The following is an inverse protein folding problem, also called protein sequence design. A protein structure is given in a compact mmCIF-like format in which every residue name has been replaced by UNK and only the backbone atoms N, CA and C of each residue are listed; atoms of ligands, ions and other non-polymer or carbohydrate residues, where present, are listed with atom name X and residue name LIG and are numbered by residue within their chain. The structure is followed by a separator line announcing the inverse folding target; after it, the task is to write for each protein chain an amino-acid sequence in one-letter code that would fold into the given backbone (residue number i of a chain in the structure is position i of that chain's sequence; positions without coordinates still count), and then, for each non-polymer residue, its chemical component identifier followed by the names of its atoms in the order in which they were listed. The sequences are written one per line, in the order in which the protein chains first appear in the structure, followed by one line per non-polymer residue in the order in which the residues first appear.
data_IF_712116741499
#
_entry.id   IF_712116741499
#
_cell.length_a   1.000
_cell.length_b   1.000
_cell.length_c   1.000
_cell.angle_alpha   90.00
_cell.angle_beta   90.00
_cell.angle_gamma   90.00
#
_symmetry.space_group_name_H-M   'P 1'
#
loop_
_entity.id
_entity.type
_entity.pdbx_description
1 polymer ?
#
# COMPACT_ATOMS: atom_id res chain seq x y z
N UNK A 1 -14.98 20.32 -7.07
CA UNK A 1 -14.83 18.80 -6.97
C UNK A 1 -14.05 18.37 -5.42
N UNK A 2 -14.99 18.11 -4.28
CA UNK A 2 -14.24 17.96 -3.14
C UNK A 2 -13.52 16.18 -2.74
N UNK A 3 -12.27 15.98 -2.77
CA UNK A 3 -11.99 14.60 -2.45
C UNK A 3 -12.81 14.04 -1.15
N UNK A 4 -13.62 13.24 -1.03
CA UNK A 4 -14.34 12.89 -0.07
C UNK A 4 -13.22 12.13 0.69
N UNK A 5 -12.72 12.28 1.78
CA UNK A 5 -12.30 10.48 2.61
C UNK A 5 -12.55 9.56 2.51
N UNK A 6 -12.46 8.41 1.96
CA UNK A 6 -13.49 7.29 1.98
C UNK A 6 -12.08 6.37 1.94
N UNK A 7 -12.47 5.73 3.45
CA UNK A 7 -11.59 4.36 4.07
C UNK A 7 -11.63 3.58 2.78
N UNK A 8 -10.16 2.88 2.52
CA UNK A 8 -10.34 1.48 1.62
C UNK A 8 -9.74 0.75 2.38
N UNK A 9 -10.07 -0.16 2.37
CA UNK A 9 -9.73 -1.74 2.85
C UNK A 9 -8.35 -2.00 1.73
N UNK A 10 -7.50 -2.48 2.44
CA UNK A 10 -6.08 -2.99 1.72
C UNK A 10 -5.58 -4.46 2.22
N UNK A 11 -4.69 -5.13 1.54
CA UNK A 11 -4.26 -6.05 1.52
C UNK A 11 -3.37 -6.18 2.75
N UNK A 12 -3.68 -6.89 3.67
CA UNK A 12 -3.36 -7.45 5.55
C UNK A 12 -1.83 -7.55 5.41
N UNK A 13 -1.20 -7.06 6.69
CA UNK A 13 0.00 -7.40 6.92
C UNK A 13 0.12 -8.81 6.67
N UNK A 14 1.53 -9.92 6.38
CA UNK A 14 1.92 -10.88 6.26
C UNK A 14 2.08 -11.26 7.51
N UNK A 15 1.79 -10.82 9.05
CA UNK A 15 0.99 -11.05 10.22
C UNK A 15 1.19 -9.82 11.32
N UNK A 16 0.22 -10.37 12.42
CA UNK A 16 0.25 -9.27 13.13
C UNK A 16 1.10 -8.41 13.57
N UNK A 17 0.82 -7.46 13.91
CA UNK A 17 2.14 -6.27 14.04
C UNK A 17 1.29 -4.94 14.91
N UNK A 18 1.93 -4.66 16.44
CA UNK A 18 1.94 -3.24 17.25
C UNK A 18 3.24 -2.76 17.06
N UNK A 19 3.45 -1.39 17.36
CA UNK A 19 4.17 -0.55 17.44
C UNK A 19 5.27 -0.62 17.34
N UNK A 20 4.81 -1.03 15.36
CA UNK A 20 5.76 -0.64 14.05
C UNK A 20 5.96 0.96 13.38
N UNK A 21 6.89 0.98 13.18
CA UNK A 21 7.37 2.09 12.48
C UNK A 21 6.49 2.46 10.91
N UNK A 22 6.21 2.90 10.26
CA UNK A 22 5.81 3.21 9.15
C UNK A 22 6.22 4.30 8.03
N UNK A 23 7.05 3.75 6.75
CA UNK A 23 7.25 5.30 6.32
C UNK A 23 6.41 5.17 4.66
N UNK A 24 6.26 6.20 4.18
CA UNK A 24 6.08 6.12 2.56
C UNK A 24 6.95 6.81 1.62
N UNK A 25 7.42 5.86 0.66
CA UNK A 25 8.49 6.63 -0.11
C UNK A 25 7.90 7.14 -1.64
N UNK A 26 8.10 7.76 -2.33
CA UNK A 26 7.72 8.21 -3.86
C UNK A 26 8.63 8.01 -4.46
N UNK A 27 8.83 6.91 -5.71
CA UNK A 27 9.76 6.68 -6.17
C UNK A 27 8.94 7.22 -7.97
N UNK A 28 9.70 8.38 -8.06
CA UNK A 28 9.77 9.32 -9.37
C UNK A 28 9.98 8.38 -10.35
N UNK A 29 9.55 7.85 -11.56
CA UNK A 29 9.35 7.33 -12.69
C UNK A 29 9.90 7.83 -13.89
N UNK A 30 11.39 8.53 -13.44
CA UNK A 30 11.75 9.24 -14.15
C UNK A 30 12.81 8.71 -15.50
N UNK A 31 12.78 7.42 -15.55
CA UNK A 31 13.88 6.29 -16.09
C UNK A 31 13.25 5.42 -17.02
N UNK A 32 11.98 5.59 -17.10
CA UNK A 32 11.26 4.58 -18.34
C UNK A 32 10.34 5.56 -19.01
N UNK A 33 9.85 5.14 -20.25
CA UNK A 33 8.43 5.74 -21.05
C UNK A 33 7.67 5.43 -20.49
N UNK A 34 6.86 5.02 -19.27
CA UNK A 34 6.16 4.54 -19.33
C UNK A 34 5.13 6.11 -18.44
N UNK A 35 4.73 6.74 -19.34
CA UNK A 35 3.87 7.94 -18.86
C UNK A 35 2.84 7.83 -17.73
N UNK A 36 3.21 8.33 -16.63
CA UNK A 36 2.30 8.67 -15.37
C UNK A 36 1.73 7.75 -14.34
N UNK A 37 3.10 6.71 -13.60
CA UNK A 37 2.55 6.23 -12.70
C UNK A 37 3.83 6.53 -11.79
N UNK A 38 3.34 7.89 -10.68
CA UNK A 38 3.95 7.90 -9.63
C UNK A 38 4.10 6.40 -8.48
N UNK A 39 5.16 6.06 -8.51
CA UNK A 39 4.79 4.55 -7.59
C UNK A 39 5.20 5.09 -6.22
N UNK A 40 4.27 4.88 -5.47
CA UNK A 40 4.65 5.17 -4.20
C UNK A 40 4.54 3.89 -2.99
N UNK A 41 5.27 3.82 -2.21
CA UNK A 41 5.84 2.70 -1.86
C UNK A 41 5.27 2.79 -0.26
N UNK A 42 4.28 1.79 0.24
CA UNK A 42 4.30 1.88 2.43
C UNK A 42 5.43 1.18 2.32
N UNK A 43 6.27 1.32 3.59
CA UNK A 43 7.27 0.56 4.56
C UNK A 43 6.79 -0.10 5.77
N UNK A 44 6.81 -0.81 6.07
CA UNK A 44 6.27 -1.06 7.77
C UNK A 44 7.33 -1.93 7.92
N UNK A 45 7.82 -1.24 9.34
CA UNK A 45 9.08 -1.54 10.09
C UNK A 45 8.95 -2.10 11.40
N UNK A 46 9.61 -3.32 11.39
CA UNK A 46 9.74 -3.34 13.06
C UNK A 46 7.92 -3.75 13.63
N UNK A 47 8.03 -3.78 14.47
CA UNK A 47 6.77 -3.64 16.01
C UNK A 47 7.47 -5.37 16.87
N UNK A 48 6.26 -5.04 17.17
CA UNK A 48 5.92 -6.75 18.32
C UNK A 48 4.59 -7.37 17.34
N UNK A 49 4.60 -8.31 17.73
CA UNK A 49 3.82 -9.35 17.95
C UNK A 49 3.37 -10.17 19.29
N UNK A 50 2.05 -10.41 19.62
CA UNK A 50 1.42 -10.86 20.75
C UNK A 50 1.40 -12.23 20.20
N UNK A 51 2.91 -13.22 20.65
CA UNK A 51 2.51 -14.71 21.00
C UNK A 51 2.18 -15.13 22.15
N UNK A 52 1.25 -15.71 22.14
CA UNK A 52 0.83 -16.04 23.47
C UNK A 52 1.19 -15.18 25.20
N UNK A 53 1.83 -15.48 26.09
CA UNK A 53 2.01 -14.52 27.34
C UNK A 53 3.32 -13.48 26.53
N UNK A 54 3.82 -13.74 26.10
CA UNK A 54 4.99 -13.05 25.45
C UNK A 54 5.32 -12.27 23.98
N UNK A 55 5.61 -10.91 24.33
CA UNK A 55 5.69 -10.33 23.09
C UNK A 55 6.74 -10.52 22.28
N UNK A 56 6.90 -10.79 21.31
CA UNK A 56 8.02 -10.97 20.18
C UNK A 56 8.28 -9.78 19.36
N UNK A 57 9.33 -9.49 19.16
CA UNK A 57 9.90 -8.41 18.78
C UNK A 57 10.58 -8.94 17.17
N UNK A 58 9.60 -8.38 16.28
CA UNK A 58 9.82 -8.63 14.53
C UNK A 58 10.97 -7.71 14.59
N UNK A 59 12.22 -8.61 13.88
CA UNK A 59 12.82 -7.87 13.16
C UNK A 59 12.87 -7.81 11.91
N UNK A 60 11.47 -7.84 11.20
CA UNK A 60 11.48 -8.30 10.10
C UNK A 60 10.55 -6.58 9.27
N UNK A 61 10.83 -6.11 7.81
CA UNK A 61 9.84 -5.33 7.44
C UNK A 61 9.44 -5.64 5.91
N UNK A 62 8.12 -5.04 5.91
CA UNK A 62 7.39 -5.43 4.76
C UNK A 62 7.03 -4.34 3.93
N UNK A 63 6.99 -4.60 2.53
CA UNK A 63 6.65 -3.08 1.63
C UNK A 63 5.58 -3.41 0.85
N UNK A 64 4.58 -2.40 0.09
CA UNK A 64 3.43 -2.39 -0.21
C UNK A 64 3.17 -0.98 -1.43
N UNK A 65 2.87 -1.83 -2.51
CA UNK A 65 2.75 -0.76 -3.13
C UNK A 65 1.30 0.10 -3.31
N UNK A 66 1.26 1.27 -3.32
CA UNK A 66 0.03 2.10 -2.83
C UNK A 66 -0.72 2.35 -3.90
N UNK A 67 0.27 2.01 -5.12
CA UNK A 67 -0.82 2.26 -6.79
C UNK A 67 -1.74 1.65 -7.20
N UNK A 68 -1.42 0.36 -6.73
CA UNK A 68 -2.32 -0.59 -7.15
C UNK A 68 -4.12 -0.40 -6.65
N UNK A 69 -4.32 0.57 -5.54
CA UNK A 69 -5.47 0.62 -5.58
C UNK A 69 -6.38 1.81 -5.72
N UNK A 70 -5.75 2.30 -7.41
CA UNK A 70 -6.04 2.62 -7.73
C UNK A 70 -6.99 1.94 -9.33
N UNK A 71 -8.23 1.20 -8.71
CA UNK A 71 -9.60 0.95 -9.99
C UNK A 71 -9.33 2.36 -10.27
N UNK A 72 -9.26 2.44 -11.51
CA UNK A 72 -9.68 3.21 -12.43
C UNK A 72 -10.77 2.48 -12.87
N UNK A 73 -11.84 2.78 -12.75
CA UNK A 73 -12.87 1.96 -13.24
C UNK A 73 -13.46 2.71 -14.82
N UNK A 74 -12.88 2.40 -15.58
CA UNK A 74 -13.15 2.81 -17.50
C UNK A 74 -13.83 2.08 -17.42
N UNK A 75 -15.13 2.44 -17.72
CA UNK A 75 -15.93 2.60 -18.18
C UNK A 75 -15.99 2.46 -19.90
N UNK A 76 -15.63 0.79 -20.01
CA UNK A 76 -15.61 0.64 -21.59
C UNK A 76 -16.71 0.71 -21.83
N UNK A 77 -17.36 1.54 -22.76
CA UNK A 77 -18.56 1.37 -23.22
C UNK A 77 -18.51 0.53 -24.35
N UNK A 78 -19.77 -0.32 -24.23
CA UNK A 78 -19.29 -1.38 -25.42
C UNK A 78 -19.90 -0.96 -27.05
N UNK A 79 -18.56 -1.79 -27.62
CA UNK A 79 -18.88 -1.04 -28.87
C UNK A 79 -20.36 -1.18 -29.73
N UNK A 80 -21.08 0.05 -30.19
CA UNK A 80 -21.92 -0.31 -30.99
C UNK A 80 -22.31 -1.16 -32.17
N UNK A 81 -23.09 -1.84 -32.62
CA UNK A 81 -23.45 -3.10 -33.20
C UNK A 81 -23.57 -2.43 -34.46
#
# INVERSE_FOLDING_TARGET
MIRESRWRQRAPLAGPRQQHAAAVVKQDAAAADQKGLEKALLGVFSGSCQEEETGVVLASCELYDVSQDRSEHSRRSPPPA
#
